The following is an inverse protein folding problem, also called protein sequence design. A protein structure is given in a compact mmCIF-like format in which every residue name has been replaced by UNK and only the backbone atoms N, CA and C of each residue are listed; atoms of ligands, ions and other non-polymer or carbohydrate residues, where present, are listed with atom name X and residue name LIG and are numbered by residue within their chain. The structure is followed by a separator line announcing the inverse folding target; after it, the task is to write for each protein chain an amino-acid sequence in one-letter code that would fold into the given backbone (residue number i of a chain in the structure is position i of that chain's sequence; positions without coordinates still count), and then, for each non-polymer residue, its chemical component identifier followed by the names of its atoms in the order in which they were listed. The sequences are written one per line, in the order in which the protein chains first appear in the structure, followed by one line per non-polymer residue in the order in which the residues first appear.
data_IF_965587683031
#
_entry.id   IF_965587683031
#
_cell.length_a   1.000
_cell.length_b   1.000
_cell.length_c   1.000
_cell.angle_alpha   90.00
_cell.angle_beta   90.00
_cell.angle_gamma   90.00
#
_symmetry.space_group_name_H-M   'P 1'
#
loop_
_entity.id
_entity.type
_entity.pdbx_description
1 polymer ?
#
# COMPACT_ATOMS: atom_id res chain seq x y z
N UNK A 1 6.02 13.26 -13.82
CA UNK A 1 7.26 12.69 -12.71
C UNK A 1 8.19 11.66 -13.97
N UNK A 2 8.16 11.40 -14.74
CA UNK A 2 8.68 10.57 -15.70
C UNK A 2 10.58 11.80 -15.61
N UNK A 3 10.21 12.81 -16.08
CA UNK A 3 11.07 14.31 -16.63
C UNK A 3 12.33 14.14 -14.77
N UNK A 4 12.11 13.30 -14.14
CA UNK A 4 12.31 13.14 -12.52
C UNK A 4 13.65 12.38 -12.52
N UNK A 5 13.53 11.18 -13.87
CA UNK A 5 13.98 10.35 -13.85
C UNK A 5 15.36 10.47 -14.37
N UNK A 6 16.28 9.99 -14.11
CA UNK A 6 17.83 10.37 -14.81
C UNK A 6 18.10 9.15 -15.50
N UNK A 7 18.81 9.13 -16.92
CA UNK A 7 18.93 8.60 -17.94
C UNK A 7 19.60 7.21 -17.89
N UNK A 8 20.26 7.20 -16.23
CA UNK A 8 21.02 5.89 -15.51
C UNK A 8 19.84 5.25 -14.48
N UNK A 9 18.35 6.08 -14.21
CA UNK A 9 17.75 4.90 -13.75
C UNK A 9 17.70 5.86 -12.12
N UNK A 10 18.63 6.70 -12.11
CA UNK A 10 17.93 7.70 -10.94
C UNK A 10 16.71 8.34 -10.64
N UNK A 11 17.19 9.08 -9.90
CA UNK A 11 15.71 10.08 -9.64
C UNK A 11 16.08 11.34 -8.79
N UNK A 12 16.01 12.35 -9.63
CA UNK A 12 16.72 13.79 -9.14
C UNK A 12 15.60 14.32 -8.42
N UNK A 13 15.86 14.54 -7.32
CA UNK A 13 14.94 14.92 -6.06
C UNK A 13 14.99 16.29 -6.33
N UNK A 14 16.06 17.08 -6.53
CA UNK A 14 16.10 18.59 -6.68
C UNK A 14 14.89 19.13 -8.08
N UNK A 15 14.85 18.56 -8.98
CA UNK A 15 13.96 18.62 -10.05
C UNK A 15 12.35 18.37 -9.29
N UNK A 16 11.95 17.34 -8.63
CA UNK A 16 11.45 17.03 -8.20
C UNK A 16 10.36 17.87 -7.08
N UNK A 17 11.29 18.52 -5.74
CA UNK A 17 10.87 19.46 -5.17
C UNK A 17 10.73 20.74 -5.92
N UNK A 18 11.38 21.20 -6.59
CA UNK A 18 10.60 22.48 -7.68
C UNK A 18 9.53 21.91 -8.27
N UNK A 19 9.21 21.28 -8.61
CA UNK A 19 7.73 20.77 -9.09
C UNK A 19 6.42 20.34 -8.58
N UNK A 20 6.89 20.37 -7.20
CA UNK A 20 5.61 20.32 -5.78
C UNK A 20 5.75 21.31 -5.14
N UNK A 21 6.45 22.04 -5.42
CA UNK A 21 6.78 23.26 -4.66
C UNK A 21 5.27 24.27 -4.68
N UNK A 22 4.13 24.43 -3.41
CA UNK A 22 3.28 25.01 -3.63
C UNK A 22 1.96 24.38 -3.82
N UNK A 23 2.51 23.18 -4.37
CA UNK A 23 1.46 21.80 -4.19
C UNK A 23 1.05 21.35 -3.07
N UNK A 24 -0.25 21.92 -2.29
CA UNK A 24 -0.92 21.44 -1.02
C UNK A 24 -1.16 20.04 -1.32
N UNK A 25 -0.34 18.75 -0.36
CA UNK A 25 -0.43 18.02 -0.24
C UNK A 25 -1.27 17.50 1.30
N UNK A 26 -1.15 19.28 2.26
CA UNK A 26 -1.96 18.66 3.75
C UNK A 26 -3.25 18.99 3.50
N UNK A 27 -3.69 19.09 2.70
CA UNK A 27 -5.51 18.80 2.47
C UNK A 27 -5.65 16.77 2.47
N UNK A 28 -6.74 15.89 3.48
CA UNK A 28 -6.55 15.37 3.29
C UNK A 28 -8.12 14.91 2.71
N UNK A 29 -7.78 14.50 1.28
CA UNK A 29 -9.31 14.34 1.15
C UNK A 29 -9.24 13.22 -0.23
N UNK A 30 -9.09 12.39 0.23
CA UNK A 30 -9.21 11.13 -0.94
C UNK A 30 -9.66 10.90 -1.84
N UNK A 31 -9.30 11.41 -3.66
CA UNK A 31 -9.86 11.35 -4.40
C UNK A 31 -10.81 9.68 -4.56
N UNK A 32 -9.83 8.75 -3.98
CA UNK A 32 -10.32 7.68 -4.11
C UNK A 32 -11.76 7.26 -3.82
N UNK A 33 -11.87 7.74 -2.80
CA UNK A 33 -12.84 7.71 -1.64
C UNK A 33 -14.51 8.13 -2.28
N UNK A 34 -14.17 8.94 -3.16
CA UNK A 34 -15.42 9.99 -3.79
C UNK A 34 -16.32 9.04 -4.93
N UNK A 35 -17.48 9.10 -4.93
CA UNK A 35 -18.19 8.28 -6.02
C UNK A 35 -17.67 8.64 -7.87
N UNK A 36 -17.46 9.70 -7.82
CA UNK A 36 -16.36 10.02 -9.26
C UNK A 36 -15.53 9.47 -9.85
N UNK A 37 -14.99 8.67 -8.37
CA UNK A 37 -13.73 7.87 -8.96
C UNK A 37 -13.61 6.83 -9.44
N UNK A 38 -14.94 5.93 -9.05
CA UNK A 38 -14.93 4.74 -9.68
C UNK A 38 -16.59 4.61 -10.84
N UNK A 39 -16.59 5.71 -11.12
CA UNK A 39 -17.74 6.10 -11.97
C UNK A 39 -19.07 5.48 -12.06
N UNK A 40 -19.43 4.42 -13.12
CA UNK A 40 -20.08 3.97 -13.55
C UNK A 40 -20.22 2.35 -12.34
N UNK A 41 -19.19 2.03 -11.48
CA UNK A 41 -19.36 0.86 -11.24
C UNK A 41 -19.98 1.14 -9.97
N UNK A 42 -20.07 2.44 -9.61
CA UNK A 42 -20.19 3.00 -8.38
C UNK A 42 -21.29 1.94 -7.41
N UNK A 43 -22.02 1.56 -8.58
CA UNK A 43 -23.68 1.08 -7.54
C UNK A 43 -23.50 -0.40 -7.73
N UNK A 44 -21.76 -1.15 -7.91
CA UNK A 44 -21.20 -2.26 -7.74
C UNK A 44 -20.76 -2.46 -6.59
N UNK A 45 -20.85 -3.35 -5.48
CA UNK A 45 -19.58 -3.57 -4.39
C UNK A 45 -18.91 -4.50 -4.52
N UNK A 46 -17.98 -3.74 -5.93
CA UNK A 46 -16.70 -4.62 -6.08
C UNK A 46 -15.46 -4.37 -5.57
N UNK A 47 -15.39 -3.26 -5.09
CA UNK A 47 -14.52 -2.56 -4.72
C UNK A 47 -14.24 -2.11 -2.77
N UNK A 48 -15.19 -2.73 -2.43
CA UNK A 48 -14.72 -2.71 -0.93
C UNK A 48 -14.17 -3.94 -0.19
N UNK A 49 -13.49 -3.07 1.11
CA UNK A 49 -12.77 -4.62 1.34
C UNK A 49 -13.53 -5.57 1.70
N UNK A 50 -15.06 -5.66 2.41
CA UNK A 50 -15.74 -6.80 2.52
C UNK A 50 -16.87 -6.67 1.64
N UNK A 51 -16.15 -6.83 -0.02
CA UNK A 51 -17.14 -7.26 -1.03
C UNK A 51 -17.54 -8.38 -0.86
N UNK A 52 -18.99 -8.73 -1.18
CA UNK A 52 -19.32 -10.43 -1.16
C UNK A 52 -19.11 -10.59 -2.31
N UNK A 53 -18.36 -10.13 -3.50
CA UNK A 53 -18.15 -10.84 -5.20
C UNK A 53 -16.94 -11.74 -4.65
N UNK A 54 -16.57 -12.82 -5.27
CA UNK A 54 -15.54 -13.65 -5.10
C UNK A 54 -15.17 -14.33 -3.78
N UNK A 55 -15.84 -13.80 -2.30
CA UNK A 55 -15.41 -14.49 -1.36
C UNK A 55 -16.29 -15.77 -0.87
N UNK A 56 -17.48 -15.86 -1.84
CA UNK A 56 -17.58 -17.80 -1.49
C UNK A 56 -18.40 -18.37 -2.40
N UNK A 57 -18.38 -19.49 -2.02
CA UNK A 57 -18.93 -20.02 -2.93
C UNK A 57 -20.28 -19.64 -4.05
N UNK A 58 -20.65 -20.51 -5.72
CA UNK A 58 -20.00 -21.18 -6.06
C UNK A 58 -18.50 -20.13 -6.80
N UNK A 59 -18.06 -19.09 -6.08
CA UNK A 59 -17.21 -17.80 -7.15
C UNK A 59 -15.92 -17.87 -5.86
N UNK A 60 -15.24 -18.98 -5.86
CA UNK A 60 -14.39 -19.11 -5.08
C UNK A 60 -13.05 -18.49 -5.82
N UNK A 61 -12.91 -17.17 -6.35
CA UNK A 61 -11.95 -16.92 -6.73
C UNK A 61 -10.32 -17.09 -6.55
N UNK A 62 -10.58 -16.60 -5.01
CA UNK A 62 -9.55 -16.79 -4.30
C UNK A 62 -8.79 -17.88 -4.52
N UNK A 63 -9.34 -19.31 -4.51
CA UNK A 63 -9.21 -21.01 -4.19
C UNK A 63 -8.46 -21.20 -5.69
N UNK A 64 -9.36 -20.90 -6.69
CA UNK A 64 -8.55 -21.07 -7.86
C UNK A 64 -7.12 -19.71 -8.06
N UNK A 65 -7.42 -18.98 -7.65
CA UNK A 65 -5.93 -18.26 -7.18
C UNK A 65 -4.79 -18.28 -6.80
N UNK A 66 -5.13 -18.88 -5.57
CA UNK A 66 -3.66 -19.76 -4.68
C UNK A 66 -3.56 -21.15 -5.25
N UNK A 67 -4.37 -21.75 -6.00
CA UNK A 67 -3.70 -22.50 -6.75
C UNK A 67 -2.63 -22.39 -8.13
N UNK A 68 -3.30 -21.50 -8.56
CA UNK A 68 -2.28 -20.51 -9.59
C UNK A 68 -1.08 -20.30 -8.72
N UNK A 69 -0.74 -19.37 -7.87
CA UNK A 69 -0.10 -18.70 -7.37
C UNK A 69 1.28 -19.83 -6.64
N UNK A 70 0.58 -21.41 -6.34
CA UNK A 70 1.38 -22.02 -5.70
C UNK A 70 1.92 -22.74 -6.94
N UNK A 71 1.31 -22.95 -8.03
CA UNK A 71 2.06 -23.82 -9.15
C UNK A 71 2.78 -22.95 -9.92
N UNK A 72 2.23 -21.63 -9.98
CA UNK A 72 3.60 -20.83 -10.89
C UNK A 72 4.68 -20.61 -10.34
N UNK A 73 4.37 -19.91 -8.84
CA UNK A 73 5.34 -19.20 -8.21
C UNK A 73 5.77 -20.12 -7.17
N UNK A 74 5.59 -21.43 -6.68
CA UNK A 74 5.69 -21.90 -5.85
C UNK A 74 5.31 -21.03 -4.31
N UNK A 75 4.41 -19.95 -4.40
CA UNK A 75 4.29 -19.35 -3.03
C UNK A 75 3.03 -20.14 -2.48
N UNK A 76 2.94 -20.04 -1.07
CA UNK A 76 1.79 -20.39 0.03
C UNK A 76 1.27 -19.13 0.15
N UNK A 77 0.13 -19.08 -0.16
CA UNK A 77 -0.95 -17.88 0.15
C UNK A 77 -1.53 -18.35 1.40
N UNK A 78 -1.55 -17.04 2.58
CA UNK A 78 -1.92 -17.95 3.78
C UNK A 78 -3.38 -16.88 4.04
N UNK A 79 -4.26 -17.58 4.82
CA UNK A 79 -5.39 -16.79 5.35
C UNK A 79 -4.93 -16.06 6.91
N UNK A 80 -5.04 -15.09 6.83
CA UNK A 80 -4.31 -14.63 8.26
C UNK A 80 -5.78 -13.49 8.61
N UNK A 81 -5.94 -13.07 10.14
CA UNK A 81 -7.06 -12.76 10.54
C UNK A 81 -5.90 -11.04 11.44
N UNK A 82 -7.21 -10.80 10.98
CA UNK A 82 -6.21 -8.85 11.75
C UNK A 82 -6.63 -9.28 13.35
N UNK A 83 -7.72 -9.67 13.20
CA UNK A 83 -7.76 -9.95 15.16
C UNK A 83 -7.06 -10.59 15.70
N UNK A 84 -6.07 -11.40 15.03
CA UNK A 84 -5.05 -12.91 15.11
C UNK A 84 -3.55 -12.23 14.85
N UNK A 85 -2.89 -11.17 15.00
CA UNK A 85 -1.93 -10.78 14.38
C UNK A 85 -0.44 -11.34 14.92
N UNK A 86 -0.57 -12.52 15.87
CA UNK A 86 0.68 -12.28 16.92
C UNK A 86 1.91 -13.33 15.93
N UNK A 87 1.59 -14.07 14.89
CA UNK A 87 2.53 -15.31 14.32
C UNK A 87 2.55 -14.70 13.21
N UNK A 88 2.05 -13.87 12.29
CA UNK A 88 1.99 -13.73 11.01
C UNK A 88 2.69 -11.84 10.96
N UNK A 89 2.29 -11.14 11.93
CA UNK A 89 3.04 -9.99 11.68
C UNK A 89 4.27 -10.51 11.82
N UNK A 90 4.96 -10.86 13.11
CA UNK A 90 6.47 -11.55 12.91
C UNK A 90 6.82 -11.80 11.52
N UNK A 91 6.02 -12.89 10.97
CA UNK A 91 6.44 -13.28 9.87
C UNK A 91 7.06 -12.47 8.39
N UNK A 92 5.74 -10.95 8.44
CA UNK A 92 6.21 -9.97 7.89
C UNK A 92 7.32 -9.17 8.00
N UNK A 93 7.66 -9.20 9.33
CA UNK A 93 8.92 -8.26 9.67
C UNK A 93 9.91 -9.34 9.87
N UNK A 94 9.74 -10.25 9.19
CA UNK A 94 11.30 -11.48 9.01
C UNK A 94 12.46 -10.70 7.70
N UNK A 95 13.61 -10.16 7.89
CA UNK A 95 14.21 -9.58 6.86
C UNK A 95 14.47 -10.51 6.07
N UNK A 96 15.26 -9.86 4.82
CA UNK A 96 16.21 -10.77 3.79
C UNK A 96 17.17 -11.32 4.54
N UNK A 97 17.74 -13.14 4.12
CA UNK A 97 18.66 -14.09 4.56
C UNK A 97 19.86 -12.87 4.27
N UNK A 98 20.08 -11.90 3.64
CA UNK A 98 21.53 -10.86 3.17
C UNK A 98 21.43 -9.88 4.03
N UNK A 99 20.91 -9.86 5.04
CA UNK A 99 20.60 -8.62 6.32
C UNK A 99 19.47 -7.66 6.50
N UNK A 100 19.38 -7.28 7.77
CA UNK A 100 18.67 -6.33 7.54
C UNK A 100 18.94 -4.63 8.13
N UNK A 101 19.15 -4.25 6.13
CA UNK A 101 19.66 -3.03 5.95
C UNK A 101 18.03 -1.88 6.03
N UNK A 102 16.75 -2.46 6.17
CA UNK A 102 15.93 -1.56 6.23
C UNK A 102 15.89 -0.36 7.49
N UNK A 103 15.57 1.22 6.01
CA UNK A 103 15.74 1.88 7.25
C UNK A 103 14.80 2.13 8.31
N UNK A 104 15.53 2.52 9.53
CA UNK A 104 15.05 2.64 10.51
C UNK A 104 13.27 3.22 10.83
N UNK A 105 12.91 3.93 9.64
CA UNK A 105 11.63 4.84 9.54
C UNK A 105 10.74 4.29 8.48
N UNK A 106 11.32 3.17 8.28
CA UNK A 106 10.70 2.17 7.83
C UNK A 106 10.10 0.73 8.32
N UNK A 107 10.96 0.24 9.09
CA UNK A 107 11.09 -0.91 9.96
C UNK A 107 9.34 -0.78 10.80
N UNK A 108 8.56 -1.75 10.33
CA UNK A 108 7.29 -2.20 11.27
C UNK A 108 6.17 -2.96 9.91
N UNK A 109 5.00 -3.37 10.73
CA UNK A 109 3.63 -3.20 9.98
C UNK A 109 2.88 -1.80 9.63
N UNK A 110 2.23 -1.91 8.44
CA UNK A 110 2.08 -0.58 7.55
C UNK A 110 0.86 -0.43 7.49
N UNK A 111 -0.31 0.04 8.16
CA UNK A 111 -2.02 -0.02 7.73
C UNK A 111 -1.84 0.93 6.48
N UNK A 112 -2.60 0.92 5.35
CA UNK A 112 -2.99 1.78 4.30
C UNK A 112 -4.41 2.38 4.91
N UNK A 113 -4.60 2.74 5.69
CA UNK A 113 -6.02 3.69 5.99
C UNK A 113 -6.60 4.39 4.89
N UNK A 114 -7.52 4.19 4.54
CA UNK A 114 -8.31 4.95 3.38
C UNK A 114 -8.10 4.39 1.97
N UNK A 115 -7.24 3.52 2.06
CA UNK A 115 -7.14 2.49 0.69
C UNK A 115 -8.08 1.70 -0.04
N UNK A 116 -9.00 2.38 -0.90
CA UNK A 116 -9.68 1.24 -1.71
C UNK A 116 -9.25 0.28 -2.57
N UNK A 117 -7.96 0.34 -2.84
CA UNK A 117 -7.28 -0.98 -3.59
C UNK A 117 -7.28 -2.32 -2.36
N UNK A 118 -8.27 -2.59 -1.62
CA UNK A 118 -8.11 -3.64 -0.61
C UNK A 118 -6.64 -4.39 -0.28
N UNK A 119 -5.92 -3.78 -0.36
CA UNK A 119 -4.44 -3.79 0.10
C UNK A 119 -4.81 -2.96 1.71
N UNK A 120 -4.22 -3.56 2.37
CA UNK A 120 -4.63 -3.20 4.10
C UNK A 120 -3.27 -3.00 4.78
N UNK A 121 -2.45 -4.28 5.03
CA UNK A 121 -0.94 -3.81 5.26
C UNK A 121 0.08 -4.44 4.43
N UNK A 122 1.26 -3.87 4.71
CA UNK A 122 2.32 -4.02 4.18
C UNK A 122 3.88 -3.88 5.10
N UNK A 123 4.55 -4.40 5.24
CA UNK A 123 5.84 -4.41 5.54
C UNK A 123 7.16 -4.16 5.00
N UNK A 124 7.63 -2.99 4.77
CA UNK A 124 9.03 -3.10 4.23
C UNK A 124 10.56 -3.46 4.65
N UNK A 125 9.92 -4.07 5.51
CA UNK A 125 11.81 -4.78 6.70
C UNK A 125 11.85 -6.06 5.69
N UNK A 126 11.03 -6.54 5.03
CA UNK A 126 11.08 -7.72 4.09
C UNK A 126 12.21 -7.24 2.74
N UNK A 127 11.80 -6.10 2.32
CA UNK A 127 12.86 -5.59 1.33
C UNK A 127 13.80 -5.45 1.10
N UNK A 128 14.57 -5.79 -0.27
CA UNK A 128 15.92 -5.76 -0.05
C UNK A 128 16.64 -4.44 -0.51
N UNK A 129 17.31 -3.94 0.43
CA UNK A 129 17.74 -2.38 0.87
C UNK A 129 18.87 -2.31 0.31
N UNK A 130 19.88 -1.50 -0.29
CA UNK A 130 20.86 -0.94 -0.66
C UNK A 130 21.89 -1.24 1.07
N UNK A 131 23.07 -1.52 1.08
CA UNK A 131 23.66 -1.27 2.71
C UNK A 131 24.28 -0.41 3.18
N UNK A 132 24.54 0.05 4.29
CA UNK A 132 24.15 1.38 4.81
C UNK A 132 26.33 1.96 4.34
N UNK A 133 26.85 0.98 3.86
CA UNK A 133 28.25 1.26 3.53
C UNK A 133 28.34 1.01 2.01
N UNK A 134 27.02 0.80 1.26
CA UNK A 134 27.19 0.35 0.24
C UNK A 134 26.90 1.57 -0.86
N UNK A 135 26.47 1.79 -2.07
CA UNK A 135 26.45 3.30 -2.96
C UNK A 135 24.92 3.24 -3.02
N UNK A 136 24.09 2.75 -2.52
CA UNK A 136 22.94 3.18 -2.97
C UNK A 136 21.79 2.86 -1.66
N UNK A 137 22.53 3.20 -0.24
CA UNK A 137 21.86 2.79 0.99
C UNK A 137 20.78 3.25 1.24
N UNK A 138 20.01 4.45 0.52
CA UNK A 138 18.80 4.98 0.45
C UNK A 138 17.65 4.37 -0.53
N UNK A 139 18.07 3.30 -1.26
CA UNK A 139 17.23 2.30 -2.34
C UNK A 139 17.08 1.03 -1.52
N UNK A 140 15.11 0.56 -1.79
CA UNK A 140 15.29 -0.93 -1.69
C UNK A 140 14.53 -1.25 -2.79
N UNK A 141 14.29 -2.51 -2.85
CA UNK A 141 13.12 -3.28 -3.58
C UNK A 141 12.67 -3.94 -3.49
N UNK A 142 10.77 -3.92 -3.12
CA UNK A 142 9.76 -4.50 -2.72
C UNK A 142 9.42 -5.34 -3.45
N UNK A 143 9.53 -6.99 -3.83
CA UNK A 143 8.21 -7.74 -4.15
C UNK A 143 6.49 -6.86 -4.24
N UNK A 144 5.80 -6.83 -4.64
CA UNK A 144 4.45 -6.23 -4.79
C UNK A 144 3.51 -7.63 -3.93
N UNK A 145 3.99 -8.81 -4.39
CA UNK A 145 3.66 -9.79 -3.99
C UNK A 145 3.68 -10.47 -2.26
N UNK A 146 4.45 -9.95 -1.93
CA UNK A 146 5.42 -10.67 -0.44
C UNK A 146 5.03 -9.62 0.38
N UNK A 147 4.32 -9.89 1.90
CA UNK A 147 4.31 -8.86 3.41
C UNK A 147 3.44 -7.99 2.81
N UNK A 148 2.31 -8.14 1.59
CA UNK A 148 0.92 -7.71 1.76
C UNK A 148 0.52 -8.31 2.12
N UNK A 149 -0.73 -7.81 2.95
CA UNK A 149 -2.16 -8.08 2.61
C UNK A 149 -3.57 -7.52 2.31
N UNK A 150 -4.22 -8.42 1.58
CA UNK A 150 -5.44 -7.85 0.66
C UNK A 150 -6.85 -8.43 1.32
N UNK A 151 -7.74 -8.16 1.39
CA UNK A 151 -9.17 -8.59 1.65
C UNK A 151 -9.21 -9.98 0.68
N UNK A 152 -10.44 -10.79 1.10
CA UNK A 152 -10.41 -12.27 0.82
C UNK A 152 -11.34 -12.25 -0.75
N UNK A 153 -12.08 -11.18 -0.98
CA UNK A 153 -13.06 -11.05 -2.38
C UNK A 153 -11.89 -10.50 -3.27
N UNK A 154 -12.90 -10.57 -4.78
CA UNK A 154 -12.94 -10.57 -6.44
C UNK A 154 -11.57 -9.54 -5.98
N UNK A 155 -11.68 -8.40 -5.50
CA UNK A 155 -10.98 -7.26 -6.05
C UNK A 155 -9.24 -7.25 -5.45
N UNK A 156 -9.68 -7.76 -4.10
CA UNK A 156 -8.42 -7.99 -3.45
C UNK A 156 -7.26 -9.31 -3.97
N UNK A 157 -8.11 -10.09 -4.59
CA UNK A 157 -7.44 -11.36 -5.13
C UNK A 157 -6.87 -10.90 -6.59
N UNK A 158 -7.80 -9.91 -7.48
CA UNK A 158 -7.17 -9.88 -8.71
C UNK A 158 -6.04 -8.63 -9.05
N UNK A 159 -5.78 -7.82 -7.42
CA UNK A 159 -5.09 -7.06 -6.97
C UNK A 159 -3.94 -7.97 -6.91
N UNK A 160 -3.58 -8.89 -6.30
CA UNK A 160 -2.63 -10.15 -5.67
C UNK A 160 -1.92 -10.30 -7.73
N UNK A 161 -2.90 -10.76 -8.08
CA UNK A 161 -2.47 -11.27 -9.75
C UNK A 161 -2.12 -10.09 -10.31
N UNK A 162 -2.36 -8.68 -10.48
CA UNK A 162 -1.68 -8.00 -11.42
C UNK A 162 0.21 -7.46 -10.44
N UNK A 163 -0.51 -7.75 -9.13
CA UNK A 163 0.92 -7.75 -8.55
C UNK A 163 2.15 -8.82 -8.53
N UNK A 164 1.34 -10.12 -9.26
CA UNK A 164 2.26 -11.68 -8.65
C UNK A 164 3.59 -11.54 -9.17
N UNK A 165 4.15 -10.41 -10.46
CA UNK A 165 5.18 -10.35 -11.18
C UNK A 165 5.84 -9.06 -11.04
N UNK A 166 5.05 -8.16 -10.24
CA UNK A 166 5.98 -6.64 -9.93
C UNK A 166 7.08 -6.54 -9.08
N UNK A 167 7.76 -6.11 -9.08
CA UNK A 167 8.73 -5.53 -8.33
C UNK A 167 8.71 -3.82 -8.03
N UNK A 168 8.42 -3.39 -6.87
CA UNK A 168 8.68 -2.05 -6.52
C UNK A 168 9.87 -1.36 -5.66
N UNK A 169 10.55 -0.68 -6.70
CA UNK A 169 11.20 0.09 -6.30
C UNK A 169 10.92 1.29 -5.48
N UNK A 170 12.00 1.23 -4.49
CA UNK A 170 11.80 2.43 -3.23
C UNK A 170 13.05 3.13 -3.31
N UNK A 171 12.36 4.76 -2.97
CA UNK A 171 14.33 5.34 -3.13
C UNK A 171 13.42 6.50 -2.03
N UNK A 172 14.58 7.00 -0.95
CA UNK A 172 14.40 7.73 -0.18
C UNK A 172 15.11 8.80 -0.35
N UNK A 173 14.58 9.94 -0.08
CA UNK A 173 15.09 11.41 -0.37
C UNK A 173 16.17 11.77 0.40
N UNK A 174 17.62 12.55 -0.08
CA UNK A 174 18.39 13.26 1.08
C UNK A 174 18.22 13.63 2.03
N UNK A 175 17.09 14.28 1.69
CA UNK A 175 16.03 15.30 3.47
C UNK A 175 15.33 13.99 4.03
N UNK A 176 15.29 12.97 3.39
CA UNK A 176 13.99 11.81 4.06
C UNK A 176 12.86 12.36 4.29
N UNK A 177 12.40 13.71 3.58
CA UNK A 177 11.00 13.61 3.45
C UNK A 177 10.26 13.20 2.78
N UNK A 178 10.62 12.42 1.83
CA UNK A 178 10.01 11.82 0.81
C UNK A 178 10.63 10.68 0.07
N UNK A 179 9.42 9.29 0.07
CA UNK A 179 9.78 8.44 -0.01
C UNK A 179 9.30 8.01 -2.06
N UNK A 180 9.97 7.88 -2.93
CA UNK A 180 9.54 7.31 -4.66
C UNK A 180 8.92 6.19 -4.37
N UNK A 181 8.21 5.56 -4.36
CA UNK A 181 7.49 4.18 -4.73
C UNK A 181 7.61 3.24 -6.65
N UNK A 182 8.22 4.62 -7.29
CA UNK A 182 8.08 4.51 -8.89
C UNK A 182 7.14 5.50 -9.35
N UNK A 183 7.04 5.62 -10.45
CA UNK A 183 6.06 5.76 -11.69
C UNK A 183 5.94 7.53 -10.60
N UNK A 184 4.48 7.80 -10.41
CA UNK A 184 4.18 9.00 -10.02
C UNK A 184 3.46 8.79 -8.16
N UNK A 185 3.85 7.64 -7.47
CA UNK A 185 3.41 7.64 -6.34
C UNK A 185 4.96 7.73 -5.44
N UNK A 186 4.51 8.34 -4.28
CA UNK A 186 5.43 9.48 -3.30
C UNK A 186 4.57 8.67 -2.22
N UNK A 187 5.66 8.63 -0.84
CA UNK A 187 4.88 8.40 1.01
C UNK A 187 5.96 10.00 1.02
N UNK A 188 5.12 10.99 1.96
CA UNK A 188 5.75 12.14 2.37
C UNK A 188 5.44 11.83 4.05
N UNK A 189 6.13 12.25 4.31
CA UNK A 189 6.75 11.90 6.15
C UNK A 189 6.50 13.29 6.93
N UNK A 190 5.05 12.64 7.67
CA UNK A 190 4.66 13.56 7.95
C UNK A 190 5.59 14.24 9.24
N UNK A 191 5.82 15.39 9.85
CA UNK A 191 6.42 15.97 10.83
C UNK A 191 5.92 16.99 11.66
N UNK A 192 6.40 17.51 12.78
CA UNK A 192 5.50 18.46 13.71
C UNK A 192 5.41 19.85 13.48
N UNK A 193 5.44 20.27 12.09
CA UNK A 193 5.40 21.27 11.81
C UNK A 193 3.88 21.25 10.63
N UNK A 194 3.77 19.98 10.19
CA UNK A 194 2.74 19.72 9.72
C UNK A 194 1.37 19.67 9.92
N UNK A 195 0.10 20.13 9.54
CA UNK A 195 -1.00 20.49 9.24
C UNK A 195 -1.69 20.32 8.66
N UNK A 196 -1.90 18.35 8.57
CA UNK A 196 -3.02 17.84 8.36
C UNK A 196 -4.38 17.96 8.44
N UNK A 197 -5.04 18.45 7.65
CA UNK A 197 -6.40 18.93 7.46
C UNK A 197 -7.29 18.61 6.28
N UNK A 198 -9.15 18.01 6.72
CA UNK A 198 -9.78 17.94 5.73
C UNK A 198 -10.19 18.77 5.32
N UNK A 199 -11.22 18.78 4.07
CA UNK A 199 -11.65 20.11 3.45
C UNK A 199 -12.24 20.77 4.12
N UNK A 200 -13.14 20.61 5.21
CA UNK A 200 -13.33 21.47 5.77
C UNK A 200 -12.43 22.35 6.75
N UNK A 201 -11.62 22.15 7.03
CA UNK A 201 -10.46 22.42 7.69
C UNK A 201 -10.51 21.79 8.88
N UNK A 202 -10.84 20.73 9.48
CA UNK A 202 -10.40 20.10 10.70
C UNK A 202 -9.53 19.22 10.55
N UNK A 203 -8.87 19.48 11.81
CA UNK A 203 -7.65 18.22 11.87
C UNK A 203 -8.00 17.41 11.49
N UNK A 204 -7.12 16.55 10.71
CA UNK A 204 -6.79 14.77 10.65
C UNK A 204 -5.19 14.40 11.70
N UNK A 205 -5.64 14.24 13.06
CA UNK A 205 -4.56 13.66 14.13
C UNK A 205 -3.91 12.57 13.57
N UNK A 206 -2.54 12.61 13.38
CA UNK A 206 -1.30 11.90 12.83
C UNK A 206 0.02 11.77 13.91
N UNK A 207 0.70 10.63 13.59
CA UNK A 207 1.54 10.04 15.13
C UNK A 207 3.10 10.62 14.03
N UNK A 208 3.85 11.61 14.61
CA UNK A 208 5.00 12.00 13.84
C UNK A 208 6.18 10.44 14.01
N UNK A 209 5.96 9.89 12.76
CA UNK A 209 7.46 9.46 12.21
C UNK A 209 6.58 7.93 12.43
N UNK A 210 5.38 7.84 12.44
CA UNK A 210 4.73 6.24 13.01
C UNK A 210 3.81 6.67 11.61
N UNK A 211 2.84 8.47 11.22
CA UNK A 211 2.12 8.11 10.08
C UNK A 211 2.62 8.80 9.29
N UNK A 212 2.96 8.18 7.89
CA UNK A 212 2.81 9.18 6.55
C UNK A 212 1.52 9.30 5.79
N UNK A 213 1.97 10.07 4.79
CA UNK A 213 0.74 10.45 3.58
C UNK A 213 1.60 9.63 2.27
N UNK A 214 0.93 8.97 1.51
CA UNK A 214 0.50 8.45 0.30
C UNK A 214 -0.02 9.58 -0.77
N UNK A 215 0.55 9.51 -1.79
CA UNK A 215 -0.14 10.37 -2.72
C UNK A 215 0.67 9.55 -4.33
N UNK A 216 -0.64 9.87 -5.08
CA UNK A 216 -0.07 9.72 -6.90
C UNK A 216 -0.35 10.98 -6.82
N UNK A 217 0.08 11.88 -8.05
CA UNK A 217 -0.43 12.84 -9.34
C UNK A 217 -0.64 11.92 -10.27
N UNK A 218 -1.85 12.67 -10.74
CA UNK A 218 -2.72 12.51 -12.01
C UNK A 218 -1.46 12.72 -12.94
N UNK A 219 -1.60 11.76 -14.13
CA UNK A 219 -0.45 11.75 -15.10
C UNK A 219 1.05 11.94 -14.78
N UNK A 220 1.50 12.15 -13.42
CA UNK A 220 2.43 12.17 -12.86
C UNK A 220 2.48 13.47 -13.59
N UNK A 221 1.70 14.55 -13.40
CA UNK A 221 1.37 16.13 -12.86
C UNK A 221 1.40 16.36 -11.95
N UNK A 222 2.25 16.98 -10.54
CA UNK A 222 1.62 17.33 -8.97
C UNK A 222 0.47 18.69 -9.94
N UNK A 223 0.38 19.51 -11.03
CA UNK A 223 -0.41 20.52 -11.19
C UNK A 223 -1.58 20.39 -11.87
N UNK A 224 -1.66 18.77 -11.99
CA UNK A 224 -3.36 18.47 -12.79
C UNK A 224 -4.06 17.55 -11.26
N UNK A 225 -3.32 17.66 -9.87
CA UNK A 225 -3.73 17.46 -8.98
C UNK A 225 -3.75 15.76 -8.45
N UNK A 226 -4.02 15.55 -7.20
CA UNK A 226 -4.13 14.32 -6.83
C UNK A 226 -5.16 13.29 -7.01
N UNK A 227 -4.74 12.17 -7.27
CA UNK A 227 -5.59 10.99 -8.06
C UNK A 227 -6.11 10.23 -6.85
N UNK A 228 -4.70 9.93 -5.38
CA UNK A 228 -5.03 9.18 -5.05
C UNK A 228 -3.75 9.07 -3.32
N UNK A 229 -5.12 9.24 -2.83
CA UNK A 229 -3.91 10.06 -1.15
C UNK A 229 -4.73 8.44 -0.09
N UNK A 230 -3.71 8.16 0.73
CA UNK A 230 -4.39 7.34 1.88
C UNK A 230 -3.25 7.95 3.18
N UNK A 231 -3.74 7.25 4.59
CA UNK A 231 -2.22 7.57 5.33
C UNK A 231 -2.26 6.10 5.73
N UNK A 232 -0.49 6.10 5.61
CA UNK A 232 0.29 4.97 5.65
C UNK A 232 0.37 4.56 7.22
N UNK A 233 0.01 4.46 8.03
CA UNK A 233 0.69 4.13 9.65
C UNK A 233 1.26 3.04 10.72
N UNK A 234 1.76 3.09 11.06
CA UNK A 234 2.28 1.78 11.81
C UNK A 234 1.91 1.40 12.87
N UNK A 235 1.14 -0.17 12.14
CA UNK A 235 0.31 -0.95 13.60
C UNK A 235 1.14 -1.79 14.52
N UNK A 236 2.48 -2.22 14.16
CA UNK A 236 2.87 -2.54 14.87
C UNK A 236 4.53 -2.76 14.43
N UNK A 237 5.61 -3.38 15.33
CA UNK A 237 7.14 -3.36 15.03
C UNK A 237 7.73 -4.79 15.95
N UNK A 238 9.17 -4.79 16.23
CA UNK A 238 10.09 -5.70 16.52
C UNK A 238 10.85 -4.39 17.40
N UNK A 239 10.70 -4.81 18.99
CA UNK A 239 11.24 -4.16 20.06
C UNK A 239 12.93 -4.75 19.45
N UNK A 240 13.76 -4.48 20.57
CA UNK A 240 15.19 -4.09 20.93
C UNK A 240 15.18 -5.90 21.61
N UNK A 241 13.97 -6.44 22.13
CA UNK A 241 14.25 -7.54 21.90
C UNK A 241 13.46 -9.02 21.07
N UNK A 242 13.36 -8.27 19.60
CA UNK A 242 12.56 -8.69 18.83
C UNK A 242 11.57 -9.20 19.21
N UNK A 243 10.78 -8.84 20.08
CA UNK A 243 8.92 -9.30 20.20
C UNK A 243 8.02 -8.33 19.81
N UNK A 244 7.34 -8.67 19.17
CA UNK A 244 6.18 -7.57 18.79
C UNK A 244 5.44 -6.83 19.50
N UNK A 245 5.61 -5.43 19.29
CA UNK A 245 4.85 -4.37 19.90
C UNK A 245 4.33 -3.93 18.98
N UNK A 246 2.37 -3.63 19.48
CA UNK A 246 1.57 -2.83 18.92
C UNK A 246 1.49 -1.40 19.23
N UNK A 247 1.14 -0.42 17.62
CA UNK A 247 0.86 0.50 18.48
C UNK A 247 -0.24 1.09 18.48
N UNK A 248 -1.18 2.68 18.86
CA UNK A 248 -2.05 2.63 19.98
C UNK A 248 -3.22 2.44 18.11
N UNK A 249 -2.72 2.84 16.85
CA UNK A 249 -2.90 2.70 15.93
C UNK A 249 -3.55 1.52 14.92
N UNK A 250 -2.90 0.25 16.11
CA UNK A 250 -3.41 -1.52 15.98
C UNK A 250 -4.36 -1.24 16.56
N UNK A 251 -5.18 -0.64 17.77
CA UNK A 251 -6.53 -1.05 18.36
C UNK A 251 -7.42 -0.13 17.54
N UNK A 252 -6.85 0.96 16.22
CA UNK A 252 -8.31 1.16 15.59
C UNK A 252 -8.08 0.68 14.54
N UNK A 253 -7.17 -0.18 13.78
CA UNK A 253 -7.37 -1.19 12.66
C UNK A 253 -8.18 -2.48 12.94
N UNK A 254 -7.60 -2.79 14.37
CA UNK A 254 -8.67 -3.78 14.79
C UNK A 254 -10.00 -3.66 15.10
N UNK A 255 -10.51 -2.49 15.60
CA UNK A 255 -12.05 -1.64 15.80
C UNK A 255 -12.94 -1.82 14.24
N UNK A 256 -12.16 -1.32 13.11
CA UNK A 256 -12.70 -1.31 11.61
C UNK A 256 -13.01 -2.81 11.34
N UNK A 257 -11.98 -3.59 11.53
CA UNK A 257 -11.56 -5.51 11.02
C UNK A 257 -12.77 -5.86 11.61
N UNK A 258 -12.85 -5.17 12.73
CA UNK A 258 -14.20 -6.19 14.00
C UNK A 258 -15.75 -5.37 13.88
N UNK A 259 -15.66 -4.55 13.03
CA UNK A 259 -16.85 -3.89 13.44
C UNK A 259 -17.93 -4.10 12.48
N UNK A 260 -18.95 -5.00 12.88
CA UNK A 260 -20.22 -5.93 11.87
C UNK A 260 -20.20 -4.74 10.64
N UNK A 261 -20.38 -5.94 9.67
CA UNK A 261 -20.58 -5.03 8.31
C UNK A 261 -22.05 -4.31 8.25
N UNK A 262 -22.11 -2.98 7.98
CA UNK A 262 -23.33 -2.03 7.94
C UNK A 262 -23.70 -2.35 6.51
N UNK A 263 -25.17 -2.34 6.48
CA UNK A 263 -26.15 -2.58 5.39
C UNK A 263 -26.34 -1.78 4.75
N UNK A 264 -25.00 -1.03 3.83
CA UNK A 264 -25.20 -0.05 3.05
C UNK A 264 -25.94 -0.26 2.13
N UNK A 265 -25.68 -1.75 1.46
CA UNK A 265 -26.46 -1.55 0.39
C UNK A 265 -28.15 -2.70 0.27
N UNK A 266 -27.88 -2.83 -1.06
CA UNK A 266 -29.63 -3.86 -1.25
C UNK A 266 -28.62 -5.22 -1.99
N UNK A 267 -29.94 -5.84 -1.59
CA UNK A 267 -29.14 -7.60 -1.94
C UNK A 267 -27.89 -7.99 -0.96
N UNK A 268 -28.16 -8.26 0.33
CA UNK A 268 -26.62 -8.62 1.01
C UNK A 268 -25.55 -7.62 0.81
N UNK A 269 -25.75 -6.23 0.18
CA UNK A 269 -24.57 -5.71 -0.04
C UNK A 269 -24.11 -5.60 -1.50
N UNK A 270 -24.47 -6.06 -2.12
CA UNK A 270 -23.97 -6.55 -4.14
C UNK A 270 -24.26 -5.05 -4.31
N UNK A 271 -25.41 -4.80 -4.60
CA UNK A 271 -25.77 -2.99 -4.70
C UNK A 271 -25.59 -1.94 -3.96
N UNK A 272 -24.86 -0.73 -4.24
CA UNK A 272 -24.69 0.18 -3.83
C UNK A 272 -25.09 1.69 -4.52
N UNK A 273 -26.43 0.97 -4.59
CA UNK A 273 -27.61 2.48 -5.67
C UNK A 273 -28.08 2.75 -4.90
N UNK A 274 -28.80 2.67 -3.29
CA UNK A 274 -29.67 3.46 -2.69
C UNK A 274 -28.23 3.96 -1.49
N UNK A 275 -27.38 4.66 -1.36
CA UNK A 275 -26.45 5.44 -0.62
C UNK A 275 -26.16 6.50 -1.66
N UNK A 276 -26.44 8.00 -1.12
CA UNK A 276 -26.12 9.01 -1.58
C UNK A 276 -24.76 9.02 -1.44
N UNK A 277 -24.59 10.09 -2.19
CA UNK A 277 -22.64 10.84 -2.35
C UNK A 277 -21.88 10.57 -1.43
N UNK A 278 -22.51 11.56 -0.10
CA UNK A 278 -22.02 11.71 1.27
C UNK A 278 -21.65 10.37 1.93
N UNK A 279 -22.91 9.40 1.48
CA UNK A 279 -22.38 8.07 2.70
C UNK A 279 -22.05 7.42 1.44
N UNK A 280 -21.30 7.58 0.47
CA UNK A 280 -20.71 6.48 -0.54
C UNK A 280 -18.97 6.83 0.34
N UNK A 281 -18.45 7.30 0.83
CA UNK A 281 -17.18 7.16 1.18
C UNK A 281 -16.83 6.51 2.19
N UNK A 282 -17.84 6.02 3.43
CA UNK A 282 -18.40 5.52 4.60
C UNK A 282 -18.32 3.82 4.52
N UNK A 283 -18.21 3.64 3.50
CA UNK A 283 -18.47 2.03 2.95
C UNK A 283 -16.96 1.47 3.29
N UNK A 284 -15.74 2.16 2.88
CA UNK A 284 -14.30 1.53 2.99
C UNK A 284 -14.41 1.74 4.77
N UNK A 285 -14.38 2.00 5.29
CA UNK A 285 -14.10 2.43 6.52
C UNK A 285 -14.04 0.99 7.73
N UNK A 286 -15.28 0.16 6.86
CA UNK A 286 -14.83 -1.25 7.77
C UNK A 286 -13.93 -2.58 6.72
N UNK A 287 -12.89 -3.10 7.46
CA UNK A 287 -12.05 -3.34 6.81
C UNK A 287 -12.52 -4.93 6.77
N UNK A 288 -12.28 -5.78 5.83
CA UNK A 288 -12.19 -7.52 6.66
C UNK A 288 -11.33 -7.59 7.21
N UNK A 289 -11.43 -8.50 7.89
CA UNK A 289 -10.61 -9.31 8.79
C UNK A 289 -10.26 -10.45 8.65
N UNK A 290 -10.23 -10.70 8.07
CA UNK A 290 -10.28 -11.79 6.80
C UNK A 290 -9.47 -11.50 5.87
N UNK A 291 -8.04 -12.02 5.96
CA UNK A 291 -7.05 -11.78 5.24
C UNK A 291 -6.13 -12.43 4.15
N UNK A 292 -5.58 -12.33 2.80
CA UNK A 292 -5.09 -13.14 2.24
C UNK A 292 -3.24 -12.61 2.18
N UNK A 293 -2.49 -13.67 2.61
CA UNK A 293 -0.81 -12.98 2.56
C UNK A 293 0.04 -14.31 2.28
N UNK A 294 1.00 -13.62 1.11
CA UNK A 294 2.21 -14.34 1.05
C UNK A 294 3.22 -13.81 1.56
N UNK A 295 3.32 -14.38 2.91
CA UNK A 295 4.57 -13.97 4.12
C UNK A 295 6.10 -14.05 3.50
N UNK A 296 7.04 -13.70 4.53
CA UNK A 296 8.19 -14.07 4.53
C UNK A 296 9.32 -13.22 4.00
N UNK A 297 10.61 -13.67 4.41
CA UNK A 297 11.70 -12.28 3.35
C UNK A 297 11.77 -13.10 2.02
N UNK A 298 12.14 -11.78 1.18
CA UNK A 298 11.91 -11.80 -0.44
C UNK A 298 13.08 -12.51 -0.41
N UNK A 299 12.93 -13.73 -1.61
CA UNK A 299 13.69 -14.77 -1.90
C UNK A 299 14.30 -14.82 -3.17
N UNK A 300 13.62 -14.25 -4.19
CA UNK A 300 13.68 -14.25 -5.75
C UNK A 300 13.74 -13.01 -5.98
N UNK A 301 14.82 -11.89 -5.88
CA UNK A 301 15.24 -10.62 -6.53
C UNK A 301 15.81 -11.01 -7.85
N UNK A 302 15.33 -9.57 -8.77
CA UNK A 302 15.65 -9.71 -9.99
C UNK A 302 16.90 -9.69 -9.80
N UNK A 303 17.00 -8.56 -8.75
CA UNK A 303 18.65 -7.09 -8.95
C UNK A 303 18.82 -6.78 -7.67
N UNK A 304 19.76 -6.58 -6.90
CA UNK A 304 20.48 -6.24 -6.02
C UNK A 304 20.79 -4.74 -6.05
N UNK A 305 20.05 -3.56 -4.56
CA UNK A 305 21.12 -1.93 -5.07
C UNK A 305 22.42 -1.92 -4.70
N UNK A 306 23.51 -3.23 -4.15
CA UNK A 306 24.72 -2.70 -3.97
C UNK A 306 25.30 -3.65 -5.62
N UNK A 307 24.78 -4.37 -6.51
CA UNK A 307 25.46 -4.84 -7.98
C UNK A 307 26.03 -4.12 -8.28
N UNK A 308 27.62 -3.88 -9.10
CA UNK A 308 27.94 -3.07 -10.08
C UNK A 308 27.01 -3.21 -11.36
N UNK A 309 26.49 -1.90 -12.00
CA UNK A 309 25.95 -1.37 -12.63
C UNK A 309 26.29 -2.03 -14.09
N UNK A 310 24.93 -2.98 -14.46
CA UNK A 310 24.64 -3.32 -16.21
C UNK A 310 23.58 -4.12 -15.87
N UNK A 311 22.87 -3.94 -14.95
CA UNK A 311 21.43 -4.58 -14.77
C UNK A 311 20.62 -3.64 -14.63
N UNK A 312 20.43 -2.76 -16.19
CA UNK A 312 19.33 -2.14 -16.38
C UNK A 312 18.05 -2.16 -15.18
N UNK A 313 17.38 -1.73 -14.54
CA UNK A 313 15.87 -1.85 -13.97
C UNK A 313 14.88 -2.34 -15.01
N UNK A 314 14.57 -4.11 -15.21
CA UNK A 314 13.93 -3.75 -16.53
C UNK A 314 12.67 -3.54 -16.66
N UNK A 315 12.34 -2.71 -17.80
CA UNK A 315 11.44 -1.21 -17.77
C UNK A 315 10.15 -2.52 -17.98
N UNK A 316 9.91 -3.47 -17.98
CA UNK A 316 8.82 -4.41 -17.31
C UNK A 316 8.70 -4.58 -15.72
N UNK A 317 9.49 -3.93 -14.99
CA UNK A 317 9.80 -4.13 -13.54
C UNK A 317 8.49 -3.09 -13.10
N UNK A 318 8.53 -2.19 -13.93
CA UNK A 318 7.43 -1.17 -13.47
C UNK A 318 6.32 -1.26 -13.59
N UNK A 319 5.50 -1.73 -12.13
CA UNK A 319 4.18 -1.77 -12.08
C UNK A 319 3.01 -0.69 -13.17
N UNK A 320 2.27 -1.44 -13.69
CA UNK A 320 1.64 -0.30 -14.35
C UNK A 320 0.83 0.80 -13.50
N UNK A 321 0.62 2.17 -13.14
CA UNK A 321 -0.41 2.80 -12.79
C UNK A 321 -1.54 2.30 -11.81
N UNK A 322 -1.85 2.65 -11.30
CA UNK A 322 -3.22 2.28 -10.46
C UNK A 322 -4.43 2.50 -11.02
N UNK A 323 -4.35 4.13 -11.52
CA UNK A 323 -5.36 4.33 -12.44
C UNK A 323 -5.76 3.98 -13.79
N UNK A 324 -4.70 3.14 -14.00
CA UNK A 324 -5.04 1.97 -15.62
C UNK A 324 -5.78 0.91 -15.63
N UNK A 325 -5.43 0.44 -13.51
CA UNK A 325 -6.04 -0.63 -13.66
C UNK A 325 -7.55 -0.28 -13.17
N UNK A 326 -7.73 0.61 -12.70
CA UNK A 326 -9.44 0.87 -12.05
C UNK A 326 -10.21 1.47 -12.89
N UNK A 327 -9.72 2.28 -14.32
CA UNK A 327 -10.13 2.68 -15.33
C UNK A 327 -11.28 1.74 -15.90
N UNK A 328 -10.96 0.18 -15.96
CA UNK A 328 -11.96 -0.70 -16.46
C UNK A 328 -13.65 -0.35 -15.91
#
# INVERSE_FOLDING_TARGET
MAQCYTSDGGFDWDKYNELVKGIDILTYDPPQKKPAYVKKLRNFNFFTPRSPYGAGFPFCVSEGWRCYIRHKHGYEMQDVYISDPEAWFLKMLEPPKCGNFCPDLLKGVWWMQDNIANETLVSWESAHWGKPDGRNPEVGMKSCLRNWTTGNGLLGTVIMNIKSGGWQGVRISPDRKWINLGGHDFIYLLDEKDHLVDPQGKEVSFRVGEDFLRVSYQDGDPKKGIDYQYLLRRVAFKDAKGQLQKTPIYEQLLDQATRPTAPYGACCNLFLCNLSDEEYGAIYDNLDDHQILIPGPETDLPWHPDLDAACEMPADCVMPPWSSIISL
#
